data_IF_351227843568
#
_entry.id   IF_351227843568
#
_cell.length_a   1.000
_cell.length_b   1.000
_cell.length_c   1.000
_cell.angle_alpha   90.00
_cell.angle_beta   90.00
_cell.angle_gamma   90.00
#
_symmetry.space_group_name_H-M   'P 1'
#
loop_
_entity.id
_entity.type
_entity.pdbx_description
1 polymer ?
#
# COMPACT_ATOMS: atom_id res chain seq x y z
N UNK A 1 -3.61 -5.65 3.58
CA UNK A 1 -3.85 -6.49 4.49
C UNK A 1 -3.62 -5.38 5.88
N UNK A 2 -4.98 -5.50 6.88
CA UNK A 2 -4.89 -4.50 7.98
C UNK A 2 -5.02 -5.78 9.29
N UNK A 3 -3.83 -5.58 10.52
CA UNK A 3 -4.52 -6.25 11.54
C UNK A 3 -5.28 -5.53 12.69
N UNK A 4 -6.08 -5.76 12.99
CA UNK A 4 -7.46 -5.02 13.87
C UNK A 4 -7.19 -5.20 15.58
N UNK A 5 -6.14 -4.32 16.31
CA UNK A 5 -6.55 -4.22 17.61
C UNK A 5 -7.83 -3.76 18.25
N UNK A 6 -8.12 -4.94 18.72
CA UNK A 6 -9.35 -5.25 19.89
C UNK A 6 -10.51 -3.93 20.46
N UNK A 7 -10.33 -3.01 19.85
CA UNK A 7 -11.14 -1.23 20.33
C UNK A 7 -12.27 -0.89 19.42
N UNK A 8 -11.72 -1.24 17.97
CA UNK A 8 -12.46 -0.92 17.20
C UNK A 8 -13.68 -1.46 16.59
N UNK A 9 -15.05 -1.15 15.88
CA UNK A 9 -16.56 -2.15 15.97
C UNK A 9 -15.76 -3.18 15.07
N UNK A 10 -16.07 -4.49 15.44
CA UNK A 10 -15.65 -5.59 14.40
C UNK A 10 -15.68 -4.96 13.17
N UNK A 11 -14.58 -4.63 12.03
CA UNK A 11 -14.23 -4.66 11.37
C UNK A 11 -15.33 -5.60 10.08
N UNK A 12 -15.61 -7.08 10.33
CA UNK A 12 -16.14 -7.68 9.75
C UNK A 12 -17.72 -7.20 9.51
N UNK A 13 -18.37 -6.93 10.59
CA UNK A 13 -19.78 -5.87 10.83
C UNK A 13 -19.63 -4.96 10.02
N UNK A 14 -18.48 -3.90 10.10
CA UNK A 14 -19.03 -2.77 8.99
C UNK A 14 -18.49 -3.42 7.27
N UNK A 15 -17.27 -4.65 7.11
CA UNK A 15 -18.07 -4.89 5.73
C UNK A 15 -19.05 -5.63 5.50
N UNK A 16 -19.78 -5.86 6.08
CA UNK A 16 -20.92 -6.85 5.53
C UNK A 16 -21.93 -5.66 4.76
N UNK A 17 -21.53 -4.15 5.28
CA UNK A 17 -22.29 -3.29 4.85
C UNK A 17 -21.70 -2.33 3.49
N UNK A 18 -20.66 -2.88 3.10
CA UNK A 18 -19.70 -2.30 2.05
C UNK A 18 -20.38 -2.61 0.93
N UNK A 19 -20.58 -1.94 -0.45
CA UNK A 19 -20.98 -2.29 -1.70
C UNK A 19 -20.06 -3.20 -2.31
N UNK A 20 -20.56 -3.95 -3.16
CA UNK A 20 -20.18 -5.31 -3.49
C UNK A 20 -18.69 -5.40 -4.30
N UNK A 21 -18.80 -4.78 -4.95
CA UNK A 21 -17.38 -3.89 -5.57
C UNK A 21 -16.10 -3.06 -4.52
N UNK A 22 -16.53 -2.81 -3.60
CA UNK A 22 -15.24 -2.60 -2.46
C UNK A 22 -15.18 -3.98 -1.95
N UNK A 23 -16.25 -4.45 -1.28
CA UNK A 23 -15.87 -6.01 -0.93
C UNK A 23 -15.11 -7.37 -1.27
N UNK A 24 -15.30 -7.15 -2.72
CA UNK A 24 -14.63 -8.06 -3.47
C UNK A 24 -13.12 -7.56 -3.79
N UNK A 25 -13.21 -6.55 -3.20
CA UNK A 25 -11.37 -5.88 -3.20
C UNK A 25 -10.41 -6.23 -1.99
N UNK A 26 -11.79 -6.54 -0.79
CA UNK A 26 -11.15 -6.61 0.72
C UNK A 26 -10.90 -8.09 0.55
N UNK A 27 -10.06 -8.39 1.36
CA UNK A 27 -9.27 -9.40 2.11
C UNK A 27 -9.15 -10.22 3.55
N UNK A 28 -9.77 -10.54 4.11
CA UNK A 28 -8.83 -10.52 5.38
C UNK A 28 -8.51 -11.46 5.72
N UNK A 29 -7.50 -11.52 6.71
CA UNK A 29 -6.55 -12.25 6.83
C UNK A 29 -6.18 -12.29 8.36
N UNK A 30 -5.45 -13.30 9.11
CA UNK A 30 -4.93 -13.03 10.04
C UNK A 30 -3.58 -12.79 10.22
N UNK A 31 -3.34 -12.15 11.74
CA UNK A 31 -1.67 -11.74 11.98
C UNK A 31 -0.76 -12.90 11.28
N UNK A 32 -0.79 -14.09 11.66
CA UNK A 32 0.08 -14.96 11.76
C UNK A 32 0.46 -15.39 9.87
N UNK A 33 -0.34 -14.87 9.27
CA UNK A 33 -0.91 -15.07 7.81
C UNK A 33 0.12 -14.02 7.37
N UNK A 34 0.58 -13.03 7.97
CA UNK A 34 1.14 -11.70 7.13
C UNK A 34 2.29 -12.33 6.68
N UNK A 35 3.61 -13.05 7.22
CA UNK A 35 4.88 -13.40 6.38
C UNK A 35 4.85 -14.37 4.67
N UNK A 36 3.32 -15.30 4.83
CA UNK A 36 3.31 -15.45 4.28
C UNK A 36 2.49 -14.75 2.28
N UNK A 37 2.18 -13.55 2.21
CA UNK A 37 1.07 -12.78 1.75
C UNK A 37 2.43 -11.61 0.80
N UNK A 38 1.78 -11.62 0.12
CA UNK A 38 2.11 -10.91 -0.88
C UNK A 38 1.60 -9.15 -0.50
N UNK A 39 2.24 -8.34 -0.43
CA UNK A 39 1.63 -6.86 -0.15
C UNK A 39 2.58 -5.81 -0.39
N UNK A 40 2.70 -4.72 -1.52
CA UNK A 40 3.48 -3.69 -1.28
C UNK A 40 3.76 -2.74 -0.37
N UNK A 41 2.54 -2.23 0.51
CA UNK A 41 2.58 -1.47 1.39
C UNK A 41 1.52 -2.15 3.06
N UNK A 42 2.03 -1.46 4.13
CA UNK A 42 1.38 -1.64 5.51
C UNK A 42 1.14 -0.29 5.94
N UNK A 43 -0.02 -0.27 6.31
CA UNK A 43 -0.95 1.01 7.03
C UNK A 43 -1.60 0.39 8.35
N UNK A 44 -1.27 1.03 9.43
CA UNK A 44 -1.15 0.77 11.00
C UNK A 44 -2.26 1.83 11.32
N UNK A 45 -2.80 1.86 12.59
CA UNK A 45 -3.42 2.51 13.31
C UNK A 45 -3.39 1.91 15.17
N UNK A 46 -2.73 2.83 15.76
CA UNK A 46 -2.50 2.12 17.28
C UNK A 46 -1.67 2.48 17.73
N UNK A 47 -1.40 1.82 18.58
CA UNK A 47 0.09 2.51 20.14
C UNK A 47 1.32 1.79 19.12
N UNK A 48 2.33 3.11 19.77
CA UNK A 48 3.31 2.60 19.41
C UNK A 48 4.42 0.94 19.64
N UNK A 49 3.73 0.74 20.67
CA UNK A 49 4.25 -0.82 21.19
C UNK A 49 4.08 -1.53 20.16
N UNK A 50 2.68 -1.95 19.70
CA UNK A 50 2.14 -2.71 18.23
C UNK A 50 2.61 -2.49 17.39
N UNK A 51 2.89 -1.49 16.74
CA UNK A 51 3.42 -0.68 15.65
C UNK A 51 4.89 -1.29 15.63
N UNK A 52 5.96 -1.11 16.81
CA UNK A 52 7.45 -2.19 16.43
C UNK A 52 7.00 -3.16 16.61
N UNK A 53 6.32 -4.17 17.38
CA UNK A 53 6.08 -5.71 17.16
C UNK A 53 5.57 -6.12 15.29
N UNK A 54 4.96 -5.35 14.76
CA UNK A 54 4.74 -5.64 13.31
C UNK A 54 5.34 -4.96 12.09
N UNK A 55 6.49 -3.97 12.52
CA UNK A 55 7.38 -3.62 11.94
C UNK A 55 8.45 -5.30 11.84
N UNK A 56 8.70 -5.78 13.38
CA UNK A 56 9.32 -6.82 13.31
C UNK A 56 9.14 -7.67 12.17
N UNK A 57 7.56 -8.31 12.36
CA UNK A 57 6.76 -9.40 11.59
C UNK A 57 7.03 -8.93 9.81
N UNK A 58 6.90 -8.08 9.44
CA UNK A 58 6.85 -7.59 7.84
C UNK A 58 8.47 -7.85 7.63
N UNK A 59 9.70 -6.80 8.56
CA UNK A 59 10.63 -6.94 8.65
C UNK A 59 11.61 -8.64 8.63
N UNK A 60 11.09 -9.48 8.83
CA UNK A 60 10.93 -10.65 9.08
C UNK A 60 10.32 -11.39 7.74
N UNK A 61 9.86 -11.20 6.31
CA UNK A 61 9.33 -11.64 5.71
C UNK A 61 10.06 -11.82 4.87
N UNK A 62 10.51 -13.01 3.83
CA UNK A 62 10.80 -12.96 2.60
C UNK A 62 10.37 -12.19 1.48
N UNK A 63 11.70 -11.69 0.65
CA UNK A 63 11.14 -11.01 -0.47
C UNK A 63 11.78 -9.43 -0.17
N UNK A 64 10.65 -8.84 -1.21
CA UNK A 64 10.94 -7.43 -1.14
C UNK A 64 10.49 -6.59 0.23
N UNK A 65 11.30 -5.75 0.55
CA UNK A 65 11.04 -5.22 2.01
C UNK A 65 10.18 -3.90 1.47
N UNK A 66 9.27 -4.41 2.64
CA UNK A 66 7.98 -3.19 2.89
C UNK A 66 7.77 -2.39 3.57
N UNK A 67 7.20 -0.94 2.69
CA UNK A 67 6.58 -0.06 3.77
C UNK A 67 5.46 0.06 4.94
N UNK A 68 5.89 0.21 6.15
CA UNK A 68 5.00 0.74 7.27
C UNK A 68 4.87 2.19 7.49
N UNK A 69 3.77 2.32 7.57
CA UNK A 69 3.09 3.46 7.82
C UNK A 69 2.32 3.46 9.55
N UNK A 70 2.84 4.53 10.32
CA UNK A 70 2.38 3.80 11.95
C UNK A 70 1.22 5.28 11.86
N UNK A 71 0.00 5.50 12.33
CA UNK A 71 -0.38 6.47 12.27
C UNK A 71 -1.52 6.45 13.63
N UNK A 72 -1.70 7.53 14.38
CA UNK A 72 -2.60 7.50 15.90
C UNK A 72 -3.91 7.11 15.71
N UNK A 73 -4.60 6.32 16.23
CA UNK A 73 -6.03 5.76 16.15
C UNK A 73 -6.50 7.21 15.75
N UNK A 74 -7.61 7.28 14.61
CA UNK A 74 -8.36 7.94 14.41
C UNK A 74 -7.66 9.05 13.25
N UNK A 75 -6.72 8.74 13.00
CA UNK A 75 -5.94 9.52 12.38
C UNK A 75 -6.17 9.11 10.33
N UNK A 76 -6.42 10.54 9.67
CA UNK A 76 -6.60 10.30 8.44
C UNK A 76 -6.07 10.89 7.32
N UNK A 77 -5.01 11.34 7.71
CA UNK A 77 -3.89 12.22 6.71
C UNK A 77 -3.25 10.70 6.37
N UNK A 78 -3.33 10.25 5.34
CA UNK A 78 -2.77 9.52 4.86
C UNK A 78 -1.63 9.29 3.61
N UNK A 79 -0.09 8.82 3.76
CA UNK A 79 0.67 9.76 2.84
C UNK A 79 0.38 8.95 2.02
N UNK A 80 -0.21 8.84 0.98
CA UNK A 80 -1.23 8.32 -0.59
C UNK A 80 0.15 8.33 -1.57
N UNK A 81 0.85 9.42 -1.43
CA UNK A 81 2.36 9.11 -2.67
C UNK A 81 2.95 8.16 -1.91
N UNK A 82 3.44 7.34 -1.03
CA UNK A 82 4.01 6.12 -0.54
C UNK A 82 3.00 5.39 -1.20
N UNK A 83 1.98 5.15 -1.61
CA UNK A 83 1.48 3.97 -1.88
C UNK A 83 1.15 3.92 -3.39
N UNK A 84 1.54 4.67 -4.16
CA UNK A 84 1.98 5.10 -5.76
C UNK A 84 3.29 3.93 -6.44
N UNK A 85 3.03 3.24 -6.94
CA UNK A 85 4.06 2.88 -7.79
C UNK A 85 4.89 3.48 -8.85
N UNK A 86 5.81 4.41 -8.91
CA UNK A 86 6.08 5.71 -10.08
C UNK A 86 6.91 4.32 -11.10
N UNK A 87 6.60 4.68 -12.08
CA UNK A 87 7.05 4.28 -13.48
C UNK A 87 7.69 5.94 -14.50
N UNK A 88 8.51 5.31 -14.73
CA UNK A 88 9.42 6.38 -15.42
C UNK A 88 9.47 5.55 -17.01
N UNK A 89 9.24 6.54 -18.29
CA UNK A 89 9.42 5.76 -19.27
C UNK A 89 10.12 7.15 -20.70
N UNK A 90 11.45 6.79 -21.12
CA UNK A 90 12.41 7.31 -21.78
C UNK A 90 12.09 6.71 -22.94
N UNK A 91 11.76 7.45 -23.58
CA UNK A 91 11.72 7.01 -25.45
C UNK A 91 12.71 8.68 -26.25
N UNK A 92 13.63 7.69 -26.76
CA UNK A 92 14.36 8.09 -27.74
C UNK A 92 13.16 8.54 -29.31
N UNK A 93 12.63 10.07 -29.28
CA UNK A 93 11.69 10.30 -30.74
C UNK A 93 13.05 10.63 -31.40
N UNK A 94 13.60 10.54 -31.80
CA UNK A 94 14.80 10.61 -32.81
C UNK A 94 15.31 9.59 -33.41
N UNK A 95 15.27 7.59 -32.88
CA UNK A 95 15.37 6.91 -33.31
C UNK A 95 15.24 6.33 -34.47
N UNK A 96 14.77 7.32 -35.51
CA UNK A 96 14.28 6.88 -36.63
C UNK A 96 14.81 7.84 -37.60
N UNK A 97 16.06 8.56 -37.12
CA UNK A 97 17.41 9.35 -37.78
C UNK A 97 16.86 10.73 -38.17
N UNK A 98 15.97 11.20 -37.19
CA UNK A 98 15.16 12.58 -36.93
C UNK A 98 14.14 12.93 -35.98
N UNK A 99 14.25 14.61 -35.52
CA UNK A 99 13.52 14.84 -34.57
C UNK A 99 12.62 15.72 -35.21
N UNK A 100 11.45 14.85 -35.63
CA UNK A 100 10.53 15.66 -35.97
C UNK A 100 9.72 17.42 -35.59
N UNK A 101 9.78 17.29 -34.04
CA UNK A 101 10.08 18.77 -33.43
C UNK A 101 10.93 19.57 -33.96
N UNK A 102 12.13 19.44 -34.41
CA UNK A 102 13.10 20.23 -34.59
C UNK A 102 13.27 20.67 -36.16
N UNK A 103 11.90 19.81 -37.22
CA UNK A 103 12.22 19.97 -38.10
C UNK A 103 10.62 21.42 -38.64
N UNK A 104 10.24 21.66 -37.61
CA UNK A 104 9.03 22.77 -38.00
C UNK A 104 9.09 24.17 -36.97
N UNK A 105 10.59 23.79 -36.31
CA UNK A 105 11.76 25.24 -36.24
C UNK A 105 12.12 26.09 -36.87
N UNK A 106 11.53 26.88 -37.42
CA UNK A 106 12.35 27.86 -38.59
C UNK A 106 12.53 29.58 -38.15
#
# INVERSE_FOLDING_TARGET
MKYCGRTAPCSGDLAKKLPREVSERIRFAKAEQLPGQAFDAVIYHGDSDQLRELCEQVAARDGAIVSVQGFARGETNLLLERLYIERSLSVNTAAAGGNASLMTIG
#
